data_IF_151430127626
#
_entry.id   IF_151430127626
#
_cell.length_a   1.000
_cell.length_b   1.000
_cell.length_c   1.000
_cell.angle_alpha   90.00
_cell.angle_beta   90.00
_cell.angle_gamma   90.00
#
_symmetry.space_group_name_H-M   'P 1'
#
loop_
_entity.id
_entity.type
_entity.pdbx_description
1 polymer ?
#
# COMPACT_ATOMS: atom_id res chain seq x y z
N UNK A 1 0.34 -2.13 6.00
CA UNK A 1 1.72 -0.98 5.95
C UNK A 1 1.31 -0.16 6.76
N UNK A 2 2.43 0.72 7.75
CA UNK A 2 2.56 2.65 7.75
C UNK A 2 3.27 2.85 7.34
N UNK A 3 3.31 3.98 6.61
CA UNK A 3 4.03 4.73 6.39
C UNK A 3 3.79 6.25 5.80
N UNK A 4 4.81 6.99 5.39
CA UNK A 4 4.75 8.67 5.00
C UNK A 4 3.61 8.60 3.78
N UNK A 5 3.07 9.83 3.91
CA UNK A 5 1.85 10.22 3.52
C UNK A 5 2.48 10.52 1.94
N UNK A 6 2.38 9.52 0.71
CA UNK A 6 2.99 10.43 -0.71
C UNK A 6 2.42 9.86 -1.62
N UNK A 7 2.05 11.00 -2.33
CA UNK A 7 1.47 10.67 -3.62
C UNK A 7 1.60 9.04 -4.10
N UNK A 8 2.64 8.80 -4.62
CA UNK A 8 2.89 7.23 -4.90
C UNK A 8 2.31 6.35 -4.29
N UNK A 9 2.78 6.69 -2.64
CA UNK A 9 1.60 5.26 -1.68
C UNK A 9 0.06 5.49 -2.12
N UNK A 10 -0.13 6.93 -2.23
CA UNK A 10 -1.94 7.15 -2.17
C UNK A 10 -2.60 6.40 -3.35
N UNK A 11 -1.73 6.39 -4.73
CA UNK A 11 -1.95 5.79 -5.75
C UNK A 11 -2.07 4.38 -6.08
N UNK A 12 -1.27 3.26 -4.84
CA UNK A 12 -1.26 2.74 -4.81
C UNK A 12 -2.23 1.64 -4.20
N UNK A 13 -2.49 2.59 -2.46
CA UNK A 13 -2.85 2.24 -1.97
C UNK A 13 -4.04 2.53 -1.16
N UNK A 14 -5.54 2.45 -0.42
CA UNK A 14 -6.59 3.46 -0.19
C UNK A 14 -6.42 3.39 1.23
N UNK A 15 -6.07 4.85 1.54
CA UNK A 15 -5.82 5.32 2.96
C UNK A 15 -7.15 4.75 3.98
N UNK A 16 -6.30 4.23 5.08
CA UNK A 16 -7.08 3.77 6.02
C UNK A 16 -7.89 1.99 6.13
N UNK A 17 -7.83 1.82 4.72
CA UNK A 17 -8.27 0.70 4.53
C UNK A 17 -7.57 -0.41 3.92
N UNK A 18 -6.14 0.01 3.49
CA UNK A 18 -5.37 -1.05 2.71
C UNK A 18 -3.92 -0.35 3.45
N UNK A 19 -3.86 0.82 3.28
CA UNK A 19 -2.70 1.33 3.85
C UNK A 19 -2.85 1.86 5.33
N UNK A 20 -1.85 2.60 6.27
CA UNK A 20 -1.79 3.67 7.38
C UNK A 20 -0.78 4.80 7.13
N UNK A 21 -1.21 6.03 6.90
CA UNK A 21 -0.25 6.79 6.42
C UNK A 21 -0.19 7.92 7.47
N UNK A 22 0.78 8.74 7.52
CA UNK A 22 0.84 9.79 8.30
C UNK A 22 2.09 10.64 7.87
N UNK A 23 1.92 12.43 8.13
CA UNK A 23 2.83 13.20 7.58
C UNK A 23 3.32 13.74 8.45
N UNK A 24 3.65 13.17 9.98
CA UNK A 24 4.39 14.10 11.15
C UNK A 24 5.28 12.79 11.70
N UNK A 25 5.99 13.11 13.24
CA UNK A 25 6.48 12.23 13.69
C UNK A 25 5.10 11.76 14.76
N UNK A 26 4.47 13.16 14.99
CA UNK A 26 3.41 13.02 16.19
C UNK A 26 2.16 12.16 15.93
N UNK A 27 1.85 12.15 14.50
CA UNK A 27 0.81 11.40 13.65
C UNK A 27 1.40 9.80 13.57
N UNK A 28 2.36 9.32 13.68
CA UNK A 28 3.00 8.66 13.18
C UNK A 28 3.70 7.90 14.96
N UNK A 29 3.49 8.50 15.84
CA UNK A 29 3.49 7.85 17.43
C UNK A 29 1.99 7.81 17.37
N UNK A 30 1.35 8.60 17.49
CA UNK A 30 -0.14 8.45 17.51
C UNK A 30 -0.96 7.34 17.06
N UNK A 31 -0.92 7.06 15.77
CA UNK A 31 -1.00 5.43 14.74
C UNK A 31 -0.25 4.56 15.57
N UNK A 32 0.94 4.47 15.60
CA UNK A 32 2.01 3.14 17.08
C UNK A 32 0.84 3.23 18.32
N UNK A 33 0.53 3.78 18.39
CA UNK A 33 -0.08 3.58 20.52
C UNK A 33 -1.47 3.21 19.41
N UNK A 34 -2.13 3.74 18.65
CA UNK A 34 -3.68 3.18 18.26
C UNK A 34 -3.79 2.13 18.06
N UNK A 35 -3.23 1.75 16.86
CA UNK A 35 -3.31 0.18 16.00
C UNK A 35 -2.51 -0.74 16.94
N UNK A 36 -1.78 -0.04 17.95
CA UNK A 36 -1.23 -1.54 18.75
C UNK A 36 -2.15 -1.99 19.81
N UNK A 37 -3.09 -1.10 20.26
CA UNK A 37 -4.39 -2.13 20.77
C UNK A 37 -5.82 -1.79 20.43
N UNK A 38 -5.77 -1.61 18.81
CA UNK A 38 -6.95 -2.40 17.82
C UNK A 38 -6.38 -3.35 17.15
N UNK A 39 -6.30 -4.76 17.69
CA UNK A 39 -5.84 -5.59 16.64
C UNK A 39 -6.67 -6.24 15.81
N UNK A 40 -8.07 -5.87 16.07
CA UNK A 40 -8.37 -5.95 14.82
C UNK A 40 -8.89 -5.81 13.54
N UNK A 41 -8.52 -4.24 14.07
CA UNK A 41 -8.44 -3.25 12.34
C UNK A 41 -7.11 -3.36 12.00
N UNK A 42 -6.30 -3.01 12.64
CA UNK A 42 -4.43 -3.10 11.97
C UNK A 42 -4.64 -4.61 11.71
N UNK A 43 -4.96 -6.13 11.83
CA UNK A 43 -5.05 -7.05 11.04
C UNK A 43 -6.09 -6.93 9.86
N UNK A 44 -7.23 -6.45 10.07
CA UNK A 44 -8.40 -6.19 8.75
C UNK A 44 -7.10 -5.16 7.73
N UNK A 45 -6.75 -3.70 7.88
CA UNK A 45 -5.97 -3.06 6.85
C UNK A 45 -4.72 -4.02 6.26
N UNK A 46 -4.18 -5.01 7.55
CA UNK A 46 -3.13 -5.53 6.59
C UNK A 46 -3.24 -6.58 5.40
N UNK A 47 -4.74 -7.31 5.80
CA UNK A 47 -5.34 -8.45 5.14
C UNK A 47 -5.77 -8.16 3.81
N UNK A 48 -6.44 -6.81 3.72
CA UNK A 48 -6.65 -5.70 2.52
C UNK A 48 -5.33 -5.14 2.02
N UNK A 49 -4.55 -4.35 2.39
CA UNK A 49 -3.15 -4.47 2.16
C UNK A 49 -2.54 -5.09 1.23
N UNK A 50 -2.26 -6.57 1.64
CA UNK A 50 -1.81 -7.67 1.32
C UNK A 50 -2.65 -8.35 -0.13
N UNK A 51 -3.91 -8.52 0.23
CA UNK A 51 -4.95 -8.53 -1.21
C UNK A 51 -4.49 -7.67 -1.94
N UNK A 52 -4.70 -6.33 -1.99
CA UNK A 52 -4.09 -4.75 -3.07
C UNK A 52 -3.41 -5.55 -3.67
N UNK A 53 -2.03 -5.79 -2.84
CA UNK A 53 -0.93 -5.94 -3.48
C UNK A 53 -0.71 -6.96 -4.57
N UNK A 54 -1.27 -8.25 -4.14
CA UNK A 54 -1.27 -9.45 -4.81
C UNK A 54 -1.68 -9.04 -6.46
N UNK A 55 -3.29 -8.65 -6.02
CA UNK A 55 -4.04 -8.02 -7.64
C UNK A 55 -3.71 -7.31 -8.22
N UNK A 56 -3.39 -6.39 -7.89
CA UNK A 56 -2.39 -5.36 -8.46
C UNK A 56 -0.70 -5.63 -8.92
N UNK A 57 -0.56 -6.82 -8.57
CA UNK A 57 0.88 -7.28 -9.32
C UNK A 57 1.87 -6.53 -8.86
N UNK A 58 1.98 -5.90 -7.86
CA UNK A 58 3.48 -5.25 -7.28
C UNK A 58 4.52 -5.66 -6.90
N UNK A 59 4.19 -6.80 -7.34
CA UNK A 59 5.30 -8.16 -7.14
C UNK A 59 6.53 -7.36 -8.19
N UNK A 60 7.47 -8.04 -7.86
CA UNK A 60 8.59 -7.52 -9.08
C UNK A 60 8.52 -7.70 -10.07
N UNK A 61 7.82 -9.76 -10.48
CA UNK A 61 7.71 -10.06 -11.79
C UNK A 61 6.64 -9.61 -11.89
N UNK A 62 5.62 -8.90 -11.48
CA UNK A 62 4.26 -8.34 -12.08
C UNK A 62 4.64 -6.81 -12.45
N UNK A 63 5.22 -6.30 -12.01
CA UNK A 63 6.29 -4.71 -12.89
C UNK A 63 6.68 -5.06 -13.62
N UNK A 64 7.66 -5.74 -13.86
CA UNK A 64 8.45 -6.25 -14.89
C UNK A 64 7.99 -6.72 -16.10
N UNK A 65 7.02 -7.65 -15.51
CA UNK A 65 5.55 -7.96 -16.96
C UNK A 65 4.71 -7.36 -17.55
N UNK A 66 4.53 -6.11 -16.61
CA UNK A 66 3.79 -4.63 -17.11
C UNK A 66 4.57 -4.02 -17.64
N UNK A 67 5.98 -3.53 -17.51
CA UNK A 67 7.03 -2.64 -18.41
C UNK A 67 6.89 -3.50 -19.57
N UNK A 68 7.48 -4.83 -19.69
CA UNK A 68 7.43 -5.58 -21.10
C UNK A 68 6.20 -5.37 -21.78
N UNK A 69 4.91 -5.43 -21.17
CA UNK A 69 3.53 -5.43 -22.33
C UNK A 69 3.92 -4.07 -22.24
N UNK A 70 3.87 -2.99 -21.74
CA UNK A 70 4.01 -1.90 -22.41
C UNK A 70 4.74 -1.65 -23.68
N UNK A 71 6.07 -2.07 -23.32
CA UNK A 71 7.08 -1.37 -24.16
C UNK A 71 6.56 -2.47 -25.84
N UNK A 72 6.24 -3.76 -25.93
CA UNK A 72 5.48 -4.77 -26.77
C UNK A 72 4.24 -4.35 -27.36
N UNK A 73 3.51 -4.05 -26.56
CA UNK A 73 2.01 -3.50 -27.18
C UNK A 73 2.34 -2.55 -27.76
N UNK A 74 3.07 -1.46 -27.61
CA UNK A 74 3.36 0.06 -28.61
C UNK A 74 3.76 -0.20 -29.90
N UNK A 75 3.83 -1.30 -30.41
CA UNK A 75 4.40 -1.40 -31.42
C UNK A 75 3.46 -1.76 -32.60
N UNK A 76 1.85 -1.86 -32.08
CA UNK A 76 1.02 -1.99 -32.93
C UNK A 76 0.50 -0.85 -33.60
#
# INVERSE_FOLDING_TARGET
MMAERTDEHLSMFEENKEAVYFSSKEELLEKCKYYLVHDSERKSIALAGRKRCITSGYSNEGMIRSAFKLIYNKKG
#
